data_IF_744899988852
#
_entry.id   IF_744899988852
#
_cell.length_a   1.000
_cell.length_b   1.000
_cell.length_c   1.000
_cell.angle_alpha   90.00
_cell.angle_beta   90.00
_cell.angle_gamma   90.00
#
_symmetry.space_group_name_H-M   'P 1'
#
loop_
_entity.id
_entity.type
_entity.pdbx_description
1 polymer ?
#
# COMPACT_ATOMS: atom_id res chain seq x y z
N UNK A 1 -39.13 -48.09 7.42
CA UNK A 1 -39.37 -46.34 7.54
C UNK A 1 -38.05 -45.75 7.83
N UNK A 2 -36.76 -45.98 8.83
CA UNK A 2 -35.91 -45.55 9.19
C UNK A 2 -34.73 -45.65 7.87
N UNK A 3 -34.75 -46.18 6.36
CA UNK A 3 -34.05 -46.24 5.35
C UNK A 3 -34.39 -44.60 4.58
N UNK A 4 -35.47 -43.40 4.95
CA UNK A 4 -36.24 -42.99 4.24
C UNK A 4 -35.86 -41.64 4.61
N UNK A 5 -35.07 -41.63 6.11
CA UNK A 5 -34.12 -40.04 6.29
C UNK A 5 -33.61 -39.92 5.92
N UNK A 6 -33.29 -38.60 5.54
CA UNK A 6 -32.60 -37.68 5.24
C UNK A 6 -31.34 -36.81 5.95
N UNK A 7 -30.38 -36.08 5.48
CA UNK A 7 -29.87 -35.33 7.11
C UNK A 7 -30.34 -33.73 6.73
N UNK A 8 -31.62 -33.23 5.67
CA UNK A 8 -32.48 -32.60 5.43
C UNK A 8 -33.23 -32.82 6.42
N UNK A 9 -33.74 -33.60 7.01
CA UNK A 9 -35.09 -34.23 7.45
C UNK A 9 -35.15 -33.93 9.17
N UNK A 10 -33.96 -33.24 9.54
CA UNK A 10 -33.53 -33.50 11.04
C UNK A 10 -32.52 -31.92 10.81
N UNK A 11 -33.31 -31.13 11.63
CA UNK A 11 -32.35 -29.64 12.02
C UNK A 11 -32.21 -30.07 13.52
N UNK A 12 -30.98 -29.34 13.74
CA UNK A 12 -30.19 -29.21 15.12
C UNK A 12 -30.38 -28.10 15.49
N UNK A 13 -30.65 -27.62 16.64
CA UNK A 13 -31.33 -25.98 17.02
C UNK A 13 -30.37 -25.84 18.43
N UNK A 14 -29.86 -24.61 18.44
CA UNK A 14 -29.20 -24.42 20.11
C UNK A 14 -30.26 -23.28 20.22
N UNK A 15 -30.95 -24.07 21.61
CA UNK A 15 -31.91 -22.93 22.17
C UNK A 15 -31.39 -21.68 22.97
N UNK A 16 -31.67 -20.73 22.95
CA UNK A 16 -31.79 -19.36 23.46
C UNK A 16 -30.15 -18.66 22.43
N UNK A 17 -30.12 -18.86 21.41
CA UNK A 17 -29.27 -17.97 20.79
C UNK A 17 -29.66 -16.78 20.37
N UNK A 18 -31.05 -16.53 20.25
CA UNK A 18 -31.57 -15.16 19.99
C UNK A 18 -31.67 -13.98 21.06
N UNK A 19 -30.94 -14.79 22.33
CA UNK A 19 -31.12 -13.69 23.59
C UNK A 19 -29.90 -12.98 23.73
N UNK A 20 -28.52 -13.69 23.25
CA UNK A 20 -27.38 -13.23 23.40
C UNK A 20 -26.96 -11.53 22.44
N UNK A 21 -26.99 -11.20 23.32
CA UNK A 21 -26.56 -9.62 22.85
C UNK A 21 -25.62 -8.78 23.30
N UNK A 22 -24.67 -9.65 23.91
CA UNK A 22 -23.63 -8.97 24.54
C UNK A 22 -21.58 -10.08 23.78
N UNK A 23 -20.91 -9.62 24.26
CA UNK A 23 -20.06 -10.40 23.74
C UNK A 23 -19.62 -11.47 24.92
N UNK A 24 -19.09 -12.80 24.36
CA UNK A 24 -18.82 -13.21 25.63
C UNK A 24 -18.79 -15.07 25.26
N UNK A 25 -18.68 -15.96 26.04
CA UNK A 25 -18.57 -17.04 25.56
C UNK A 25 -19.72 -17.99 26.23
N UNK A 26 -20.37 -18.26 25.40
CA UNK A 26 -21.96 -18.94 25.67
C UNK A 26 -21.95 -20.04 25.73
N UNK A 27 -22.57 -20.73 26.76
CA UNK A 27 -22.87 -23.02 26.54
C UNK A 27 -24.48 -22.60 25.89
N UNK A 28 -24.72 -23.26 24.89
CA UNK A 28 -25.95 -23.54 24.10
C UNK A 28 -26.63 -24.59 23.87
N UNK A 29 -27.72 -25.24 24.94
CA UNK A 29 -28.57 -26.28 24.62
C UNK A 29 -28.94 -26.95 23.03
N UNK A 30 -28.61 -27.80 22.85
CA UNK A 30 -28.92 -28.35 21.42
C UNK A 30 -30.05 -29.36 21.67
N UNK A 31 -31.20 -28.97 20.56
CA UNK A 31 -32.12 -29.60 20.32
C UNK A 31 -32.48 -30.17 18.96
N UNK A 32 -32.80 -31.16 18.94
CA UNK A 32 -33.36 -31.87 17.55
C UNK A 32 -34.70 -31.61 17.21
N UNK A 33 -34.87 -31.05 15.79
CA UNK A 33 -36.30 -30.52 15.93
C UNK A 33 -36.59 -31.39 14.36
N UNK A 34 -37.86 -32.15 14.01
CA UNK A 34 -38.09 -32.37 12.84
C UNK A 34 -37.83 -31.15 11.34
N UNK A 35 -37.43 -31.53 10.33
CA UNK A 35 -37.52 -30.43 9.40
C UNK A 35 -38.28 -30.14 8.19
N UNK A 36 -38.79 -31.43 8.10
CA UNK A 36 -39.60 -31.65 7.14
C UNK A 36 -40.86 -32.16 7.46
N UNK A 37 -41.86 -32.17 6.79
CA UNK A 37 -43.03 -32.58 6.77
C UNK A 37 -43.22 -34.73 7.43
N UNK A 38 -42.21 -34.91 7.38
CA UNK A 38 -41.98 -36.42 7.73
C UNK A 38 -42.65 -36.27 9.10
N UNK A 39 -43.58 -37.10 9.60
CA UNK A 39 -44.18 -37.23 11.33
C UNK A 39 -44.18 -38.39 11.06
N UNK A 40 -43.59 -39.51 10.71
CA UNK A 40 -43.63 -41.07 10.88
C UNK A 40 -41.90 -41.23 12.12
N UNK A 41 -41.63 -40.55 12.04
CA UNK A 41 -40.83 -40.75 13.09
C UNK A 41 -40.23 -40.35 14.44
N UNK A 42 -39.57 -40.64 15.47
CA UNK A 42 -39.43 -39.68 17.04
C UNK A 42 -38.27 -40.08 17.43
N UNK A 43 -37.66 -38.85 17.70
CA UNK A 43 -36.07 -39.14 18.41
C UNK A 43 -35.72 -39.77 19.56
N UNK A 44 -35.19 -40.94 19.43
CA UNK A 44 -35.27 -42.01 20.78
C UNK A 44 -34.70 -41.28 21.87
N UNK A 45 -33.63 -40.23 21.56
CA UNK A 45 -32.77 -39.65 22.33
C UNK A 45 -32.43 -38.39 21.85
N UNK A 46 -32.07 -37.57 23.10
CA UNK A 46 -31.05 -36.05 23.07
C UNK A 46 -30.22 -36.07 21.60
N UNK A 47 -29.87 -34.92 21.10
CA UNK A 47 -28.79 -34.78 20.68
C UNK A 47 -27.30 -35.05 21.74
N UNK A 48 -26.10 -35.37 20.76
CA UNK A 48 -24.90 -35.86 21.24
C UNK A 48 -24.06 -34.98 20.22
N UNK A 49 -23.02 -34.09 20.94
CA UNK A 49 -23.13 -33.86 22.06
C UNK A 49 -24.35 -32.95 22.84
N UNK A 50 -25.18 -32.78 24.01
CA UNK A 50 -26.08 -32.06 24.16
C UNK A 50 -26.36 -30.48 24.09
N UNK A 51 -24.76 -30.03 24.45
CA UNK A 51 -24.51 -28.19 24.40
C UNK A 51 -23.18 -28.13 23.39
N UNK A 52 -23.44 -26.91 23.06
CA UNK A 52 -22.25 -26.28 22.07
C UNK A 52 -21.86 -24.86 23.14
N UNK A 53 -20.91 -24.79 23.02
CA UNK A 53 -20.13 -23.65 23.32
C UNK A 53 -19.49 -22.17 22.52
N UNK A 54 -20.27 -21.18 22.34
CA UNK A 54 -19.85 -20.31 21.08
C UNK A 54 -19.44 -19.01 21.73
N UNK A 55 -18.27 -18.55 21.08
CA UNK A 55 -17.87 -17.19 21.56
C UNK A 55 -18.47 -16.37 20.52
N UNK A 56 -19.54 -15.43 21.48
CA UNK A 56 -20.08 -14.50 20.59
C UNK A 56 -18.80 -12.91 20.14
N UNK A 57 -18.49 -12.08 19.54
CA UNK A 57 -17.60 -10.45 19.82
C UNK A 57 -18.66 -9.91 18.53
N UNK A 58 -18.41 -8.26 19.51
CA UNK A 58 -18.62 -6.74 18.36
C UNK A 58 -17.89 -7.54 16.90
N UNK A 59 -18.69 -7.45 16.18
CA UNK A 59 -18.22 -7.11 14.43
C UNK A 59 -17.47 -5.18 14.26
N UNK A 60 -16.33 -5.03 13.99
CA UNK A 60 -15.66 -4.16 13.56
C UNK A 60 -15.32 -3.85 12.47
N UNK A 61 -15.33 -3.09 11.84
CA UNK A 61 -14.76 -2.41 10.93
C UNK A 61 -13.59 -1.42 10.93
N UNK A 62 -12.43 -1.37 10.94
CA UNK A 62 -10.75 -0.76 11.07
C UNK A 62 -10.74 -0.13 9.57
N UNK A 63 -9.89 1.11 9.56
CA UNK A 63 -8.90 1.29 7.93
C UNK A 63 -7.58 1.83 8.87
N UNK A 64 -6.73 1.21 8.07
CA UNK A 64 -5.45 1.38 8.15
C UNK A 64 -4.55 1.93 7.06
N UNK A 65 -3.59 2.38 7.45
CA UNK A 65 -2.50 2.94 6.44
C UNK A 65 -1.97 1.44 6.07
N UNK A 66 -1.37 1.40 4.54
CA UNK A 66 -0.57 0.05 4.45
C UNK A 66 0.45 0.85 4.56
N UNK A 67 1.56 0.61 5.08
CA UNK A 67 2.78 0.65 5.11
C UNK A 67 3.66 -0.42 3.62
N UNK A 68 4.88 0.13 2.65
CA UNK A 68 5.49 -0.84 2.24
C UNK A 68 6.94 -1.62 3.12
N UNK A 69 6.97 -2.25 2.70
CA UNK A 69 8.06 -3.24 3.35
C UNK A 69 8.73 -4.23 1.80
N UNK A 70 8.90 -3.49 0.94
CA UNK A 70 9.42 -4.08 -0.84
C UNK A 70 10.99 -4.17 -0.89
N UNK A 71 11.80 -5.15 -0.90
CA UNK A 71 13.10 -5.39 -0.83
C UNK A 71 13.79 -5.50 -2.38
N UNK A 72 14.03 -4.68 -2.62
CA UNK A 72 14.64 -4.49 -3.96
C UNK A 72 16.59 -4.58 -4.21
N UNK A 73 17.49 -4.45 -5.57
CA UNK A 73 18.18 -3.83 -5.87
C UNK A 73 18.45 -3.25 -7.13
N UNK A 74 18.34 -1.76 -7.09
CA UNK A 74 19.22 -1.33 -7.99
C UNK A 74 20.36 -1.56 -8.66
N UNK A 75 20.76 -1.03 -10.04
CA UNK A 75 22.38 -0.79 -10.81
C UNK A 75 22.20 0.41 -10.10
N UNK A 76 23.81 1.07 -9.96
CA UNK A 76 24.32 2.04 -9.37
C UNK A 76 24.05 3.68 -10.34
N UNK A 77 23.98 2.56 -11.85
CA UNK A 77 23.37 4.08 -12.65
C UNK A 77 22.43 4.22 -12.75
N UNK A 78 21.50 4.13 -12.22
CA UNK A 78 20.10 4.31 -11.73
C UNK A 78 19.81 4.91 -10.40
N UNK A 79 18.80 5.78 -10.45
CA UNK A 79 18.27 6.28 -9.27
C UNK A 79 17.22 5.41 -8.95
N UNK A 80 16.73 4.79 -7.68
CA UNK A 80 15.80 4.47 -6.96
C UNK A 80 14.54 5.69 -6.44
N UNK A 81 13.95 5.48 -6.81
CA UNK A 81 12.75 6.27 -6.00
C UNK A 81 12.19 5.98 -4.98
N UNK A 82 11.62 6.77 -4.31
CA UNK A 82 10.80 5.83 -3.08
C UNK A 82 9.41 5.45 -3.27
N UNK A 83 8.95 3.70 -3.15
CA UNK A 83 8.59 3.34 -3.66
C UNK A 83 6.86 3.64 -3.57
N UNK A 84 6.11 3.43 -4.57
CA UNK A 84 4.64 4.16 -4.68
C UNK A 84 3.27 3.30 -4.60
N UNK A 85 2.22 3.48 -3.83
CA UNK A 85 1.25 2.30 -3.22
C UNK A 85 0.04 3.25 -3.89
N UNK A 86 -0.59 2.46 -5.02
CA UNK A 86 -1.30 2.80 -5.76
C UNK A 86 -2.53 3.38 -4.64
N UNK A 87 -2.81 2.04 -3.82
CA UNK A 87 -4.08 2.38 -2.35
C UNK A 87 -3.35 2.23 -1.05
N UNK A 88 -3.13 3.61 -0.23
CA UNK A 88 -2.37 3.24 0.45
C UNK A 88 -3.00 2.98 1.56
N UNK A 89 -4.44 2.13 1.75
CA UNK A 89 -5.58 2.66 2.21
C UNK A 89 -6.22 0.88 2.24
N UNK A 90 -6.51 0.23 3.47
CA UNK A 90 -7.15 -0.81 2.91
C UNK A 90 -7.77 -1.25 4.64
N UNK A 91 -9.50 -1.60 4.36
CA UNK A 91 -10.29 -1.19 5.74
C UNK A 91 -10.23 -3.11 5.93
N UNK A 92 -9.94 -3.35 7.17
CA UNK A 92 -9.98 -4.62 7.66
C UNK A 92 -11.66 -4.87 8.62
N UNK A 93 -12.13 -6.27 8.29
CA UNK A 93 -13.44 -6.29 9.27
C UNK A 93 -13.80 -7.72 10.19
N UNK A 94 -13.92 -7.73 11.30
CA UNK A 94 -14.27 -8.84 11.72
C UNK A 94 -14.23 -8.95 13.62
N UNK A 95 -13.91 -9.68 14.17
CA UNK A 95 -14.45 -9.97 15.49
C UNK A 95 -13.09 -8.35 16.16
N UNK A 96 -13.61 -7.77 17.26
CA UNK A 96 -13.01 -6.53 18.16
C UNK A 96 -11.82 -7.07 18.74
N UNK A 97 -11.91 -8.45 19.56
CA UNK A 97 -11.11 -8.48 20.11
C UNK A 97 -9.71 -9.77 19.10
N UNK A 98 -10.17 -9.65 18.03
CA UNK A 98 -8.88 -9.95 16.75
C UNK A 98 -8.60 -8.63 16.28
N UNK A 99 -8.95 -7.64 15.70
CA UNK A 99 -9.07 -6.74 14.66
C UNK A 99 -8.14 -5.69 16.09
N UNK A 100 -8.37 -6.05 17.13
CA UNK A 100 -7.79 -5.19 18.39
C UNK A 100 -6.60 -5.40 18.23
N UNK A 101 -5.86 -6.41 18.03
CA UNK A 101 -4.53 -7.16 18.13
C UNK A 101 -3.77 -6.58 16.67
N UNK A 102 -4.59 -6.02 16.13
CA UNK A 102 -3.69 -5.66 14.62
C UNK A 102 -3.30 -4.63 14.97
N UNK A 103 -1.76 -4.02 14.57
CA UNK A 103 -1.39 -3.10 15.20
C UNK A 103 -0.97 -1.70 13.44
N UNK A 104 -0.40 -2.72 12.76
CA UNK A 104 0.08 -2.50 11.41
C UNK A 104 -0.43 -3.54 9.92
N UNK A 105 -0.29 -3.15 8.82
CA UNK A 105 -0.72 -3.97 7.76
C UNK A 105 0.54 -3.66 6.63
N UNK A 106 0.91 -4.15 6.36
CA UNK A 106 1.94 -4.14 5.41
C UNK A 106 2.41 -4.72 3.87
N UNK A 107 2.80 -4.29 2.85
CA UNK A 107 2.47 -5.08 1.89
C UNK A 107 3.86 -5.53 1.72
N UNK A 108 4.02 -6.60 1.64
CA UNK A 108 5.82 -7.04 1.40
C UNK A 108 6.11 -7.77 0.34
N UNK A 109 7.19 -7.71 -0.68
CA UNK A 109 7.79 -8.36 -1.74
C UNK A 109 8.97 -7.98 -1.46
N UNK A 110 9.83 -9.59 -1.98
CA UNK A 110 11.07 -9.41 -2.55
C UNK A 110 11.08 -9.78 -3.55
N UNK A 111 12.10 -8.40 -4.16
CA UNK A 111 12.13 -8.38 -6.04
C UNK A 111 13.33 -9.37 -6.72
N UNK A 112 13.78 -9.93 -6.96
CA UNK A 112 14.89 -10.88 -7.23
C UNK A 112 14.92 -10.09 -8.66
N UNK A 113 16.66 -10.36 -8.62
CA UNK A 113 17.49 -9.61 -9.65
C UNK A 113 18.03 -8.20 -9.05
N UNK A 114 18.54 -7.23 -10.13
CA UNK A 114 18.80 -6.02 -10.21
C UNK A 114 17.78 -4.99 -11.18
N UNK A 115 17.48 -3.88 -10.46
CA UNK A 115 16.88 -3.17 -11.38
C UNK A 115 16.60 -2.17 -11.95
N UNK A 116 16.82 -2.20 -13.67
CA UNK A 116 17.33 -1.11 -14.41
C UNK A 116 16.29 -0.55 -14.89
N UNK A 117 15.09 -0.89 -14.86
CA UNK A 117 13.73 -0.16 -15.25
C UNK A 117 12.48 0.36 -13.76
N UNK A 118 11.63 1.07 -13.97
CA UNK A 118 10.55 1.02 -12.90
C UNK A 118 10.08 -0.25 -13.29
N UNK A 119 9.52 -1.02 -12.25
CA UNK A 119 9.29 -1.70 -11.69
C UNK A 119 7.44 -2.16 -10.85
N UNK A 120 6.52 -2.43 -12.13
CA UNK A 120 5.26 -2.34 -11.24
C UNK A 120 4.95 -3.86 -10.79
N UNK A 121 4.46 -4.00 -9.16
CA UNK A 121 3.89 -5.54 -8.98
C UNK A 121 3.00 -5.34 -8.13
N UNK A 122 2.87 -6.45 -7.46
CA UNK A 122 1.64 -6.46 -6.80
C UNK A 122 1.92 -7.59 -5.61
N UNK A 123 2.10 -6.91 -4.50
CA UNK A 123 2.54 -7.19 -2.92
C UNK A 123 1.43 -7.77 -1.97
N UNK A 124 1.37 -9.05 -1.64
CA UNK A 124 0.55 -9.43 -0.80
C UNK A 124 0.17 -8.10 0.67
N UNK A 125 -0.46 -7.70 0.96
CA UNK A 125 -0.96 -7.66 2.28
C UNK A 125 -0.94 -8.42 3.53
N UNK A 126 0.21 -8.22 4.50
CA UNK A 126 0.47 -8.99 6.29
C UNK A 126 -0.01 -8.02 6.82
N UNK A 127 -0.30 -8.17 7.73
CA UNK A 127 -0.55 -7.95 9.36
C UNK A 127 0.32 -8.28 10.39
N UNK A 128 0.53 -7.09 11.14
CA UNK A 128 1.57 -7.52 12.13
C UNK A 128 0.90 -6.98 13.56
N UNK A 129 0.98 -7.27 14.46
CA UNK A 129 0.62 -7.10 15.90
C UNK A 129 1.85 -6.05 16.48
N UNK A 130 1.42 -5.82 17.58
CA UNK A 130 2.60 -4.71 18.53
C UNK A 130 3.72 -5.55 18.79
N UNK A 131 4.25 -6.70 18.69
CA UNK A 131 5.56 -7.17 18.56
C UNK A 131 6.49 -7.31 17.32
N UNK A 132 5.47 -7.59 16.43
CA UNK A 132 6.26 -7.84 15.10
C UNK A 132 5.94 -9.09 14.62
N UNK A 133 5.05 -9.50 14.95
CA UNK A 133 4.10 -11.23 14.57
C UNK A 133 3.05 -11.13 14.08
N UNK A 134 3.54 -11.76 12.86
CA UNK A 134 2.15 -12.05 11.61
C UNK A 134 0.98 -12.91 12.68
N UNK A 135 0.08 -11.74 11.86
CA UNK A 135 -0.96 -12.34 12.51
C UNK A 135 -2.20 -12.61 11.22
N UNK A 136 -2.24 -14.39 11.64
CA UNK A 136 -3.10 -14.86 10.60
C UNK A 136 -4.28 -15.46 11.31
N UNK A 137 -5.71 -14.64 10.64
CA UNK A 137 -6.91 -15.05 11.21
C UNK A 137 -7.85 -15.07 10.21
N UNK A 138 -8.37 -16.27 9.91
CA UNK A 138 -9.62 -16.72 9.51
C UNK A 138 -10.83 -16.10 9.75
N UNK A 139 -11.06 -15.29 10.21
CA UNK A 139 -12.06 -14.42 11.28
C UNK A 139 -11.83 -12.75 10.52
N UNK A 140 -10.78 -12.27 10.32
CA UNK A 140 -10.80 -11.23 9.68
C UNK A 140 -10.15 -11.12 7.97
N UNK A 141 -11.15 -10.06 7.58
CA UNK A 141 -11.62 -9.81 6.32
C UNK A 141 -10.68 -8.97 6.13
N UNK A 142 -9.85 -8.64 5.17
CA UNK A 142 -9.78 -7.61 4.06
C UNK A 142 -10.14 -7.08 3.20
N UNK A 143 -10.41 -5.71 2.95
CA UNK A 143 -11.36 -5.41 1.74
C UNK A 143 -10.38 -6.27 0.21
N UNK A 144 -9.16 -6.16 0.71
CA UNK A 144 -8.38 -6.23 -0.06
C UNK A 144 -7.26 -6.67 -0.01
N UNK A 145 -6.35 -8.06 -1.02
CA UNK A 145 -5.44 -9.00 0.18
C UNK A 145 -4.30 -8.83 -0.65
N UNK A 146 -4.17 -7.77 -1.73
CA UNK A 146 -2.59 -7.48 -2.19
C UNK A 146 -2.77 -5.73 -2.54
N UNK A 147 -1.77 -5.20 -2.99
CA UNK A 147 -1.24 -3.56 -2.93
C UNK A 147 -0.85 -3.99 -4.22
N UNK A 148 -1.55 -2.84 -5.22
CA UNK A 148 0.31 -2.26 -6.34
C UNK A 148 0.76 -2.05 -6.04
N UNK A 149 2.15 -1.94 -5.91
CA UNK A 149 3.32 -1.08 -5.98
C UNK A 149 4.39 -0.73 -7.41
N UNK A 150 4.27 0.57 -7.34
CA UNK A 150 5.43 1.03 -8.23
C UNK A 150 7.00 1.31 -7.79
N UNK A 151 7.71 0.88 -8.24
CA UNK A 151 9.71 0.59 -8.10
C UNK A 151 9.84 1.87 -8.72
N UNK A 152 9.72 3.18 -8.75
CA UNK A 152 10.40 4.26 -9.78
C UNK A 152 12.20 4.29 -10.06
N UNK A 153 12.41 3.30 -11.05
CA UNK A 153 13.70 3.46 -11.52
C UNK A 153 14.59 4.57 -12.39
N UNK A 154 15.30 5.34 -12.27
CA UNK A 154 15.11 6.66 -12.69
C UNK A 154 16.63 6.58 -13.54
N UNK A 155 16.85 6.81 -14.57
CA UNK A 155 18.58 7.05 -15.08
C UNK A 155 19.04 8.40 -14.65
N UNK A 156 20.24 8.14 -14.19
CA UNK A 156 21.05 9.44 -13.89
C UNK A 156 22.30 9.75 -14.76
N UNK A 157 21.98 10.99 -15.18
CA UNK A 157 22.84 11.49 -15.96
C UNK A 157 23.36 12.78 -15.68
N UNK A 158 24.97 12.97 -15.73
CA UNK A 158 25.42 14.49 -15.34
C UNK A 158 25.35 15.04 -16.46
N UNK A 159 24.51 16.54 -16.06
CA UNK A 159 24.25 17.68 -17.79
C UNK A 159 25.09 18.49 -17.15
N UNK A 160 25.06 19.33 -18.15
CA UNK A 160 26.12 20.73 -17.93
C UNK A 160 24.44 21.59 -17.15
N UNK A 161 24.98 22.83 -16.48
CA UNK A 161 24.19 23.92 -15.93
C UNK A 161 24.32 24.70 -16.86
N UNK A 162 23.09 25.30 -17.61
CA UNK A 162 23.25 26.33 -18.56
C UNK A 162 22.13 27.73 -17.72
N UNK A 163 22.63 28.97 -17.41
CA UNK A 163 22.09 30.18 -17.41
C UNK A 163 20.95 30.37 -18.61
N UNK A 164 19.86 30.67 -17.89
CA UNK A 164 18.55 31.49 -19.09
C UNK A 164 18.69 33.07 -18.38
N UNK A 165 18.80 33.80 -19.63
CA UNK A 165 18.81 35.33 -19.23
C UNK A 165 17.91 35.57 -20.29
N UNK A 166 16.93 36.99 -20.08
CA UNK A 166 16.11 37.57 -20.14
C UNK A 166 16.50 38.95 -20.47
N UNK A 167 16.25 40.03 -21.45
CA UNK A 167 16.40 40.89 -21.26
C UNK A 167 18.20 41.42 -21.41
N UNK A 168 18.91 40.65 -21.85
CA UNK A 168 20.25 40.82 -21.80
C UNK A 168 20.71 41.37 -22.53
N UNK A 169 21.31 42.61 -21.94
CA UNK A 169 21.68 44.02 -23.14
C UNK A 169 23.40 43.70 -23.19
N UNK A 170 23.99 42.79 -22.74
CA UNK A 170 25.19 42.61 -22.81
C UNK A 170 25.42 41.39 -23.88
N UNK A 171 24.53 40.38 -23.86
CA UNK A 171 24.71 39.22 -24.87
C UNK A 171 25.60 37.96 -23.76
N UNK A 172 25.30 38.56 -22.70
CA UNK A 172 26.24 37.62 -21.54
C UNK A 172 26.17 36.65 -21.87
N UNK A 173 27.11 35.59 -21.63
CA UNK A 173 26.75 34.05 -22.03
C UNK A 173 28.28 33.00 -20.66
N UNK A 174 27.84 31.89 -20.91
CA UNK A 174 28.50 31.11 -20.07
C UNK A 174 29.85 30.80 -21.21
N UNK A 175 29.25 30.75 -22.28
CA UNK A 175 30.60 30.66 -23.80
C UNK A 175 31.27 31.27 -24.05
N UNK A 176 30.82 33.05 -23.79
CA UNK A 176 31.88 34.02 -24.13
C UNK A 176 33.05 34.30 -22.52
N UNK A 177 33.02 33.70 -21.62
CA UNK A 177 33.51 34.08 -20.60
C UNK A 177 33.06 35.15 -19.54
N UNK A 178 32.55 35.73 -19.95
CA UNK A 178 31.52 36.66 -19.07
C UNK A 178 30.75 36.21 -18.01
N UNK A 179 30.40 34.77 -17.80
CA UNK A 179 29.12 34.25 -17.07
C UNK A 179 29.87 33.15 -16.56
N UNK A 180 30.10 33.00 -15.00
CA UNK A 180 30.36 31.68 -14.39
C UNK A 180 29.46 30.89 -13.55
N UNK A 181 28.88 29.68 -13.89
CA UNK A 181 28.25 28.85 -13.11
C UNK A 181 28.98 28.24 -11.87
N UNK A 182 28.41 27.56 -11.09
CA UNK A 182 28.97 27.19 -10.06
C UNK A 182 28.13 26.46 -9.12
N UNK A 183 27.94 25.26 -9.41
CA UNK A 183 28.72 24.19 -9.60
C UNK A 183 28.43 23.91 -11.33
N UNK A 184 29.16 23.99 -12.49
CA UNK A 184 29.27 24.12 -13.63
C UNK A 184 28.22 22.70 -14.52
N UNK A 185 28.02 21.21 -13.71
CA UNK A 185 27.26 20.44 -14.14
C UNK A 185 26.77 19.60 -12.92
N UNK A 186 25.54 18.71 -12.66
CA UNK A 186 24.80 18.32 -12.12
C UNK A 186 24.50 17.14 -12.24
N UNK A 187 24.17 15.82 -11.52
CA UNK A 187 23.98 14.46 -11.89
C UNK A 187 22.26 14.43 -11.55
N UNK A 188 21.04 14.26 -12.75
CA UNK A 188 19.78 14.42 -12.62
C UNK A 188 20.07 12.90 -12.62
N UNK A 189 18.62 12.89 -12.20
CA UNK A 189 17.94 11.09 -12.27
C UNK A 189 16.55 11.60 -12.93
N UNK A 190 16.25 11.05 -13.96
CA UNK A 190 14.92 11.35 -14.95
C UNK A 190 15.00 9.88 -15.84
N UNK A 191 13.38 9.70 -15.73
CA UNK A 191 13.06 8.72 -16.96
C UNK A 191 13.77 8.89 -18.20
N UNK A 192 14.29 7.43 -19.11
CA UNK A 192 14.77 8.12 -20.04
C UNK A 192 14.51 8.78 -20.83
N UNK A 193 13.02 8.43 -21.53
CA UNK A 193 12.55 9.55 -21.78
C UNK A 193 12.97 11.29 -22.03
N UNK A 194 13.08 11.70 -21.27
CA UNK A 194 13.69 12.79 -21.02
C UNK A 194 14.85 13.44 -21.37
N UNK A 195 15.83 12.43 -21.08
CA UNK A 195 17.11 12.80 -21.76
C UNK A 195 16.99 12.59 -22.91
N UNK A 196 16.26 12.39 -23.69
CA UNK A 196 16.07 12.68 -25.39
C UNK A 196 15.90 13.88 -25.59
N UNK A 197 15.31 14.60 -25.00
CA UNK A 197 15.21 16.27 -25.56
C UNK A 197 16.06 17.24 -24.18
N UNK A 198 16.35 16.47 -23.24
CA UNK A 198 16.86 17.27 -22.17
C UNK A 198 18.53 16.90 -21.96
N UNK A 199 19.28 17.87 -22.77
CA UNK A 199 20.37 17.93 -22.78
C UNK A 199 21.60 18.77 -21.76
N UNK A 200 21.00 19.85 -21.07
CA UNK A 200 21.34 20.92 -20.21
C UNK A 200 20.41 20.93 -19.03
N UNK A 201 20.90 21.36 -18.29
CA UNK A 201 19.87 21.37 -16.85
C UNK A 201 19.94 22.90 -16.47
N UNK A 202 18.69 23.52 -17.08
CA UNK A 202 18.79 25.06 -17.15
C UNK A 202 18.52 25.51 -15.60
N UNK A 203 18.72 26.61 -15.60
CA UNK A 203 18.44 27.81 -14.12
C UNK A 203 17.14 28.45 -14.80
N UNK A 204 16.34 28.70 -13.36
CA UNK A 204 15.49 30.18 -13.77
C UNK A 204 15.69 31.33 -14.52
N UNK A 205 14.78 31.52 -15.72
CA UNK A 205 15.83 32.54 -16.31
C UNK A 205 15.63 34.10 -15.44
N UNK A 206 17.22 34.37 -15.30
CA UNK A 206 17.37 35.73 -14.82
C UNK A 206 17.12 36.99 -15.89
N UNK A 207 16.16 37.32 -15.15
CA UNK A 207 15.47 38.68 -15.99
C UNK A 207 16.54 39.60 -15.57
N UNK A 208 17.23 40.44 -16.59
CA UNK A 208 18.17 41.68 -16.08
C UNK A 208 17.27 43.07 -16.60
N UNK A 209 15.85 42.97 -16.47
CA UNK A 209 15.21 44.36 -16.27
C UNK A 209 14.50 44.42 -15.47
N UNK A 210 14.63 43.27 -14.39
CA UNK A 210 14.15 43.15 -12.91
C UNK A 210 15.15 43.13 -11.83
N UNK A 211 16.54 42.97 -12.73
CA UNK A 211 17.84 42.80 -11.33
C UNK A 211 18.54 43.75 -11.14
N UNK A 212 19.38 44.00 -9.33
CA UNK A 212 20.22 44.80 -9.50
C UNK A 212 21.51 44.62 -10.07
N UNK A 213 21.70 45.80 -11.19
CA UNK A 213 23.34 45.26 -12.14
C UNK A 213 24.48 45.27 -11.28
N UNK A 214 24.24 46.37 -10.26
CA UNK A 214 25.61 46.52 -8.93
C UNK A 214 25.97 45.03 -8.63
N UNK A 215 24.68 43.74 -8.16
CA UNK A 215 24.84 42.54 -8.21
C UNK A 215 25.99 41.86 -8.94
N UNK A 216 26.66 41.13 -8.12
CA UNK A 216 28.12 40.33 -9.79
C UNK A 216 27.52 39.01 -8.94
N UNK A 217 26.80 38.09 -7.92
CA UNK A 217 26.35 36.89 -7.57
C UNK A 217 25.19 36.73 -8.15
N UNK A 218 24.59 35.58 -8.43
CA UNK A 218 22.97 35.31 -8.16
C UNK A 218 23.21 34.05 -7.88
N UNK A 219 21.97 33.28 -6.81
CA UNK A 219 21.74 31.79 -6.41
C UNK A 219 20.36 31.80 -7.12
N UNK A 220 20.73 30.69 -8.18
CA UNK A 220 19.09 30.37 -9.30
C UNK A 220 19.10 29.05 -8.68
N UNK A 221 17.77 28.85 -8.96
CA UNK A 221 17.14 27.21 -8.46
C UNK A 221 17.08 26.75 -10.01
N UNK A 222 17.03 25.48 -9.88
CA UNK A 222 16.91 24.71 -11.56
C UNK A 222 15.84 24.72 -11.54
N UNK A 223 15.56 24.83 -13.03
CA UNK A 223 14.06 24.42 -13.96
C UNK A 223 14.02 23.26 -14.62
N UNK A 224 13.53 22.18 -13.81
CA UNK A 224 13.55 20.89 -14.89
C UNK A 224 12.19 20.59 -14.60
N UNK A 225 12.05 19.55 -15.73
CA UNK A 225 10.95 18.88 -16.21
C UNK A 225 10.15 17.91 -14.83
N UNK A 226 8.85 17.89 -14.85
CA UNK A 226 8.24 17.35 -13.56
C UNK A 226 8.68 15.28 -13.51
N UNK A 227 9.32 14.89 -12.73
CA UNK A 227 9.48 13.61 -12.47
C UNK A 227 10.93 13.54 -12.58
N UNK A 228 11.71 14.88 -12.62
CA UNK A 228 13.47 15.05 -12.06
C UNK A 228 13.24 14.43 -11.20
N UNK A 229 14.73 14.03 -10.32
CA UNK A 229 15.04 14.56 -9.53
C UNK A 229 16.80 14.81 -9.07
#
# INVERSE_FOLDING_TARGET
VVGQLSKSDIRVVAQQASSITAPGNYTLELTARKASNLTDYEFSSGVTPGFITVMVDRYKEVEFTVEDRIKYKSDPKYFAGSTVLSSPKVKISGPESEISKVQKIVAEADVPGVLEKTKNLTAPLVMYDGYGDVISSENIVLSVNTEEVTIPILLRKTLPITPVFKNNPEMLSASNGRVKVTPDTMEIAAPEEVFQTMTTANLVSLDFATVNLDKTKFDLSLDLPIGCK
#
